data_IF_701649365040
#
_entry.id   IF_701649365040
#
_cell.length_a   1.000
_cell.length_b   1.000
_cell.length_c   1.000
_cell.angle_alpha   90.00
_cell.angle_beta   90.00
_cell.angle_gamma   90.00
#
_symmetry.space_group_name_H-M   'P 1'
#
loop_
_entity.id
_entity.type
_entity.pdbx_description
1 polymer ?
#
# COMPACT_ATOMS: atom_id res chain seq x y z
N UNK A 1 -29.53 -42.51 5.57
CA UNK A 1 -28.52 -42.84 6.22
C UNK A 1 -27.66 -43.85 4.73
N UNK A 2 -26.62 -42.64 4.50
CA UNK A 2 -25.64 -43.07 2.84
C UNK A 2 -24.30 -42.09 3.64
N UNK A 3 -23.40 -43.45 4.41
CA UNK A 3 -21.81 -43.12 4.81
C UNK A 3 -21.32 -42.78 3.44
N UNK A 4 -20.39 -41.49 3.35
CA UNK A 4 -19.42 -41.46 2.27
C UNK A 4 -18.23 -41.18 2.47
N UNK A 5 -17.48 -41.99 2.23
CA UNK A 5 -15.90 -42.33 2.21
C UNK A 5 -15.07 -41.86 1.64
N UNK A 6 -14.53 -40.79 2.14
CA UNK A 6 -13.28 -39.58 1.45
C UNK A 6 -12.10 -40.63 1.86
N UNK A 7 -11.43 -40.75 0.55
CA UNK A 7 -10.18 -41.53 0.81
C UNK A 7 -9.12 -40.35 0.33
N UNK A 8 -8.38 -40.20 1.88
CA UNK A 8 -6.86 -39.32 1.24
C UNK A 8 -6.05 -40.21 0.09
N UNK A 9 -5.67 -39.11 -0.48
CA UNK A 9 -4.08 -39.79 -1.63
C UNK A 9 -3.25 -38.94 -0.88
N UNK A 10 -2.20 -39.11 -0.36
CA UNK A 10 -0.98 -38.94 -0.22
C UNK A 10 -0.23 -39.32 -1.40
N UNK A 11 0.28 -38.02 -2.23
CA UNK A 11 1.42 -38.48 -3.15
C UNK A 11 2.96 -37.51 -2.54
N UNK A 12 3.58 -38.04 -2.36
CA UNK A 12 5.10 -37.31 -1.76
C UNK A 12 5.71 -37.16 -3.19
N UNK A 13 6.31 -36.36 -3.59
CA UNK A 13 7.70 -35.99 -4.49
C UNK A 13 8.36 -35.96 -3.98
N UNK A 14 9.61 -36.62 -3.66
CA UNK A 14 10.92 -35.98 -3.56
C UNK A 14 11.93 -35.69 -4.41
N UNK A 15 11.94 -34.62 -5.15
CA UNK A 15 13.38 -34.12 -5.94
C UNK A 15 14.39 -33.45 -5.32
N UNK A 16 15.63 -34.24 -5.05
CA UNK A 16 17.16 -33.78 -4.79
C UNK A 16 17.37 -33.26 -6.16
N UNK A 17 17.92 -31.95 -6.48
CA UNK A 17 18.72 -31.54 -7.22
C UNK A 17 20.02 -30.92 -6.50
N UNK A 18 21.31 -31.31 -6.90
CA UNK A 18 22.36 -30.86 -6.98
C UNK A 18 23.09 -29.01 -7.08
N UNK A 19 24.24 -29.40 -5.65
CA UNK A 19 24.84 -28.23 -5.86
C UNK A 19 25.98 -28.18 -7.04
N UNK A 20 26.28 -27.08 -7.60
CA UNK A 20 27.26 -27.10 -8.13
C UNK A 20 28.16 -25.32 -7.92
N UNK A 21 29.30 -25.50 -6.57
CA UNK A 21 30.00 -24.61 -6.48
C UNK A 21 30.59 -23.68 -7.62
N UNK A 22 30.86 -22.90 -8.10
CA UNK A 22 32.01 -21.94 -8.88
C UNK A 22 32.45 -20.96 -8.02
N UNK A 23 33.73 -21.08 -7.73
CA UNK A 23 34.51 -20.32 -7.01
C UNK A 23 34.87 -19.11 -8.57
N UNK A 24 35.04 -17.94 -7.67
CA UNK A 24 35.50 -16.83 -8.65
C UNK A 24 36.61 -16.23 -7.81
N UNK A 25 37.69 -16.37 -7.66
CA UNK A 25 38.54 -15.10 -7.24
C UNK A 25 39.20 -14.34 -7.40
N UNK A 26 38.61 -12.66 -6.51
CA UNK A 26 38.80 -11.48 -6.98
C UNK A 26 40.04 -11.46 -7.32
N UNK A 27 40.67 -10.75 -8.72
CA UNK A 27 41.52 -9.92 -8.91
C UNK A 27 41.93 -8.68 -8.04
N UNK A 28 43.26 -8.45 -6.98
CA UNK A 28 43.63 -7.52 -6.48
C UNK A 28 44.19 -6.41 -7.61
N UNK A 29 43.01 -5.25 -7.93
CA UNK A 29 44.21 -4.17 -9.06
C UNK A 29 44.77 -3.34 -7.72
N UNK A 30 45.68 -3.03 -7.42
CA UNK A 30 47.08 -1.69 -6.98
C UNK A 30 46.58 -0.95 -7.98
N UNK A 31 45.92 0.15 -7.22
CA UNK A 31 46.01 1.67 -7.79
C UNK A 31 46.69 2.66 -6.86
N UNK A 32 47.81 2.68 -7.46
CA UNK A 32 49.22 3.91 -6.68
C UNK A 32 48.60 5.11 -6.04
N UNK A 33 48.97 5.20 -5.22
CA UNK A 33 48.29 6.69 -4.42
C UNK A 33 49.14 7.87 -5.09
N UNK A 34 47.95 8.95 -5.60
CA UNK A 34 48.29 9.92 -6.19
C UNK A 34 47.87 11.32 -5.09
N UNK A 35 48.81 12.30 -5.12
CA UNK A 35 49.43 13.75 -4.46
C UNK A 35 48.04 14.21 -3.91
N UNK A 36 48.10 14.51 -2.26
CA UNK A 36 46.93 15.10 -1.42
C UNK A 36 47.46 16.63 -2.04
N UNK A 37 46.31 16.77 -2.79
CA UNK A 37 45.68 18.61 -2.76
C UNK A 37 45.14 18.74 -1.67
N UNK A 38 45.70 19.59 -0.64
CA UNK A 38 44.83 20.49 0.91
C UNK A 38 43.50 21.50 -0.36
N UNK A 39 42.66 20.88 0.05
CA UNK A 39 41.52 21.52 -0.21
C UNK A 39 40.68 22.26 1.34
N UNK A 40 41.58 23.24 1.81
CA UNK A 40 41.03 24.24 2.51
C UNK A 40 39.33 24.53 2.65
N UNK A 41 38.57 23.68 2.80
CA UNK A 41 37.05 24.06 2.80
C UNK A 41 36.52 25.19 3.92
N UNK A 42 36.31 26.27 3.76
CA UNK A 42 35.42 27.55 4.77
C UNK A 42 34.61 26.39 5.21
N UNK A 43 34.95 25.89 7.14
CA UNK A 43 33.25 25.57 7.08
C UNK A 43 32.20 27.07 7.49
N UNK A 44 31.59 27.29 6.46
CA UNK A 44 30.41 28.20 6.89
C UNK A 44 29.09 27.70 7.84
N UNK A 45 29.10 28.68 8.74
CA UNK A 45 28.28 27.80 9.68
C UNK A 45 26.94 28.57 9.24
N UNK A 46 26.48 27.34 7.87
CA UNK A 46 25.17 27.46 8.18
C UNK A 46 24.06 27.12 9.37
N UNK A 47 23.63 28.04 9.63
CA UNK A 47 22.50 28.02 10.83
C UNK A 47 21.75 26.80 10.68
N UNK A 48 21.20 26.07 11.04
CA UNK A 48 20.61 25.06 10.60
C UNK A 48 19.26 25.29 10.93
N UNK A 49 18.42 26.20 10.50
CA UNK A 49 17.09 26.41 10.45
C UNK A 49 16.19 25.76 10.99
N UNK A 50 16.34 24.93 11.79
CA UNK A 50 15.07 23.90 12.58
C UNK A 50 13.72 24.25 11.66
N UNK A 51 13.49 23.51 10.58
CA UNK A 51 11.98 24.00 10.08
C UNK A 51 11.52 23.29 10.82
N UNK A 52 10.01 23.80 10.97
CA UNK A 52 9.11 23.36 11.91
C UNK A 52 8.22 22.08 11.09
N UNK A 53 8.23 20.87 11.90
CA UNK A 53 7.43 20.35 11.42
C UNK A 53 6.32 20.84 10.72
N UNK A 54 5.88 20.27 9.70
CA UNK A 54 5.03 20.18 8.94
C UNK A 54 3.57 20.19 9.43
N UNK A 55 2.78 21.19 9.81
CA UNK A 55 1.40 20.56 10.27
C UNK A 55 0.57 19.99 9.84
N UNK A 56 0.31 18.75 9.93
CA UNK A 56 -0.04 17.04 9.57
C UNK A 56 -1.53 18.01 8.64
N UNK A 57 -1.49 17.95 7.39
CA UNK A 57 -2.64 18.27 6.75
C UNK A 57 -3.94 17.37 6.84
N UNK A 58 -5.13 17.71 7.66
CA UNK A 58 -6.09 17.17 7.71
C UNK A 58 -6.48 16.84 6.42
N UNK A 59 -7.15 15.18 6.26
CA UNK A 59 -8.32 15.32 5.01
C UNK A 59 -9.48 14.91 5.33
N UNK A 60 -10.49 15.80 4.80
CA UNK A 60 -11.62 15.34 5.06
C UNK A 60 -12.33 14.37 3.86
N UNK A 61 -13.26 13.36 4.34
CA UNK A 61 -13.81 13.27 2.75
C UNK A 61 -15.10 13.31 3.24
N UNK A 62 -16.04 13.61 2.44
CA UNK A 62 -17.55 13.57 2.90
C UNK A 62 -17.93 12.30 2.17
N UNK A 63 -19.38 12.40 2.12
CA UNK A 63 -20.24 11.18 0.83
C UNK A 63 -19.79 12.09 -0.08
N UNK A 64 -19.23 11.46 -1.44
CA UNK A 64 -19.21 11.53 -2.71
C UNK A 64 -18.57 10.38 -3.23
N UNK A 65 -19.63 10.24 -4.33
CA UNK A 65 -19.98 9.08 -5.63
C UNK A 65 -18.79 8.90 -5.85
N UNK A 66 -17.76 8.43 -6.24
CA UNK A 66 -16.81 7.75 -6.97
C UNK A 66 -17.16 7.81 -8.43
N UNK A 67 -16.58 7.64 -9.42
CA UNK A 67 -16.19 7.92 -10.48
C UNK A 67 -16.04 6.24 -10.69
N UNK A 68 -17.09 4.88 -11.51
CA UNK A 68 -16.68 3.88 -11.29
C UNK A 68 -17.04 3.54 -12.83
N UNK A 69 -17.27 4.10 -13.55
CA UNK A 69 -17.40 4.00 -14.88
C UNK A 69 -15.98 3.24 -15.70
N UNK A 70 -16.73 1.91 -16.41
CA UNK A 70 -15.47 1.22 -16.53
C UNK A 70 -14.41 0.45 -15.82
N UNK A 71 -14.76 0.64 -14.49
CA UNK A 71 -14.14 -0.16 -13.02
C UNK A 71 -15.20 -1.58 -12.99
N UNK A 72 -14.12 -2.62 -12.42
CA UNK A 72 -14.61 -3.09 -11.60
C UNK A 72 -14.17 -3.40 -10.20
N UNK A 73 -14.87 -4.71 -9.31
CA UNK A 73 -14.12 -4.52 -7.93
C UNK A 73 -13.54 -6.07 -8.08
N UNK A 74 -11.66 -5.31 -7.63
CA UNK A 74 -11.10 -6.68 -7.39
C UNK A 74 -10.75 -7.27 -6.15
N UNK A 75 -11.04 -6.50 -5.04
CA UNK A 75 -10.97 -6.59 -3.53
C UNK A 75 -12.24 -6.23 -3.01
N UNK A 76 -13.09 -6.62 -1.76
CA UNK A 76 -13.95 -6.17 -0.75
C UNK A 76 -13.73 -6.81 -0.33
N UNK A 77 -14.53 -6.12 1.46
CA UNK A 77 -14.82 -6.40 2.58
C UNK A 77 -15.77 -5.97 3.26
N UNK A 78 -16.82 -6.84 3.57
CA UNK A 78 -17.90 -6.22 4.14
C UNK A 78 -17.95 -6.12 5.50
N UNK A 79 -19.07 -5.51 6.37
CA UNK A 79 -18.30 -5.33 7.87
C UNK A 79 -19.98 -4.32 8.12
N UNK A 80 -20.10 -4.93 9.85
CA UNK A 80 -21.07 -4.08 10.21
C UNK A 80 -20.91 -2.92 11.03
N UNK A 81 -20.92 -1.50 11.02
CA UNK A 81 -20.80 -0.44 12.38
C UNK A 81 -21.49 0.19 12.22
N UNK A 82 -22.29 0.15 13.82
CA UNK A 82 -23.22 1.62 13.89
C UNK A 82 -24.69 0.86 13.65
N UNK A 83 -24.82 -0.04 13.86
CA UNK A 83 -26.68 -1.36 12.99
C UNK A 83 -26.25 -0.74 11.63
N UNK A 84 -25.39 -0.20 11.00
CA UNK A 84 -25.10 -0.41 9.37
C UNK A 84 -24.42 -0.77 8.64
N UNK A 85 -24.55 -2.04 7.58
CA UNK A 85 -24.21 -2.19 6.90
C UNK A 85 -23.01 -1.33 5.63
N UNK A 86 -21.74 -1.90 5.75
CA UNK A 86 -20.71 -1.08 5.11
C UNK A 86 -19.73 -2.01 4.07
N UNK A 87 -19.74 -1.92 3.02
CA UNK A 87 -18.50 -2.60 2.14
C UNK A 87 -17.01 -1.57 1.73
N UNK A 88 -16.30 -1.75 2.35
CA UNK A 88 -15.08 -1.14 1.59
C UNK A 88 -14.34 -2.15 -0.08
N UNK A 89 -14.36 -1.35 -0.76
CA UNK A 89 -13.98 -1.65 -2.28
C UNK A 89 -12.96 -1.38 -2.58
N UNK A 90 -11.93 -2.41 -3.46
CA UNK A 90 -10.89 -1.73 -4.43
C UNK A 90 -11.23 -1.55 -5.75
N UNK A 91 -11.45 -1.27 -6.16
CA UNK A 91 -11.75 -1.34 -7.91
C UNK A 91 -10.80 -0.76 -8.57
N UNK A 92 -10.20 -1.62 -10.32
CA UNK A 92 -9.59 -1.53 -11.05
C UNK A 92 -10.36 -0.73 -12.46
N UNK A 93 -9.64 -0.58 -13.38
CA UNK A 93 -10.22 -0.56 -14.82
C UNK A 93 -10.51 -2.27 -15.33
N UNK A 94 -11.57 -2.17 -15.31
CA UNK A 94 -12.22 -3.90 -16.04
C UNK A 94 -11.28 -5.15 -17.02
N UNK A 95 -10.54 -3.80 -17.98
CA UNK A 95 -9.17 -4.62 -18.77
C UNK A 95 -7.90 -4.98 -18.01
N UNK A 96 -7.98 -4.68 -16.86
CA UNK A 96 -6.63 -5.04 -15.67
C UNK A 96 -7.40 -6.79 -14.89
N UNK A 97 -8.32 -6.40 -14.67
CA UNK A 97 -8.97 -8.02 -14.31
C UNK A 97 -8.61 -8.98 -15.59
N UNK A 98 -8.17 -9.96 -15.69
CA UNK A 98 -8.24 -11.29 -16.16
C UNK A 98 -7.80 -12.31 -15.42
N UNK A 99 -9.22 -13.43 -15.48
CA UNK A 99 -9.52 -14.65 -15.10
C UNK A 99 -9.51 -14.08 -13.08
N UNK A 100 -9.98 -12.95 -12.83
CA UNK A 100 -9.86 -12.75 -11.47
C UNK A 100 -9.04 -11.70 -10.90
N UNK A 101 -7.43 -12.09 -11.80
CA UNK A 101 -6.18 -11.63 -11.49
C UNK A 101 -5.78 -10.64 -11.71
N UNK A 102 -5.10 -9.69 -11.48
CA UNK A 102 -5.23 -8.40 -11.37
C UNK A 102 -3.80 -8.07 -12.47
N UNK A 103 -3.92 -7.78 -13.75
CA UNK A 103 -2.54 -7.88 -14.76
C UNK A 103 -2.28 -6.78 -14.67
N UNK A 104 -1.22 -5.97 -13.61
CA UNK A 104 -0.18 -4.96 -13.36
C UNK A 104 0.32 -4.42 -15.01
N UNK A 105 -0.14 -3.36 -15.03
CA UNK A 105 0.32 -2.33 -16.21
C UNK A 105 1.69 -1.29 -15.73
N UNK A 106 2.39 -0.50 -16.31
CA UNK A 106 3.23 0.45 -15.73
C UNK A 106 2.29 1.40 -14.87
N UNK A 107 0.80 1.83 -15.40
CA UNK A 107 -0.01 2.68 -15.11
C UNK A 107 -1.47 1.71 -14.76
N UNK A 108 -2.18 1.95 -13.56
CA UNK A 108 -3.48 1.59 -13.32
C UNK A 108 -4.19 2.63 -12.65
N UNK A 109 -5.26 2.56 -12.79
CA UNK A 109 -6.25 3.75 -11.76
C UNK A 109 -6.94 2.60 -10.95
N UNK A 110 -6.72 2.95 -10.36
CA UNK A 110 -7.12 2.64 -8.34
C UNK A 110 -8.17 3.39 -7.84
N UNK A 111 -9.75 2.88 -7.89
CA UNK A 111 -10.64 3.78 -6.62
C UNK A 111 -10.89 2.69 -5.42
N UNK A 112 -10.32 3.54 -4.20
CA UNK A 112 -10.71 2.72 -2.83
C UNK A 112 -11.64 3.26 -2.43
N UNK A 113 -13.10 2.80 -1.87
CA UNK A 113 -14.49 3.57 -1.51
C UNK A 113 -14.90 2.63 0.00
N UNK A 114 -15.27 3.15 0.91
CA UNK A 114 -16.19 2.44 1.32
C UNK A 114 -17.80 3.19 1.16
N UNK A 115 -18.73 2.16 0.73
CA UNK A 115 -19.80 2.22 0.62
C UNK A 115 -20.56 1.84 1.99
N UNK A 116 -22.17 2.46 2.15
CA UNK A 116 -23.18 1.69 3.31
C UNK A 116 -24.26 2.92 2.30
N UNK A 117 -25.39 1.75 1.95
CA UNK A 117 -26.57 2.62 1.54
C UNK A 117 -26.26 3.34 0.46
N UNK A 118 -26.69 4.64 0.58
CA UNK A 118 -26.46 5.98 -0.75
C UNK A 118 -25.03 6.28 -0.37
N UNK A 119 -24.91 6.47 0.62
CA UNK A 119 -23.40 6.89 0.88
C UNK A 119 -21.88 6.29 0.61
N UNK A 120 -21.03 6.86 -0.34
CA UNK A 120 -20.24 6.65 -0.63
C UNK A 120 -18.89 7.72 -0.41
N UNK A 121 -17.59 6.91 0.08
CA UNK A 121 -17.03 7.80 0.70
C UNK A 121 -15.43 7.56 -0.16
N UNK A 122 -14.72 8.55 -0.88
CA UNK A 122 -13.28 8.17 -1.64
C UNK A 122 -12.42 8.48 -1.39
N UNK A 123 -11.66 7.53 -0.85
CA UNK A 123 -10.21 7.24 -0.09
C UNK A 123 -9.18 7.32 -1.24
N UNK A 124 -9.41 6.90 -2.22
CA UNK A 124 -8.37 7.20 -3.38
C UNK A 124 -9.23 7.09 -4.78
N UNK A 125 -9.00 7.96 -5.69
CA UNK A 125 -9.02 7.60 -6.81
C UNK A 125 -8.08 8.24 -7.64
N UNK A 126 -7.02 7.58 -8.04
CA UNK A 126 -5.85 7.74 -8.79
C UNK A 126 -5.29 6.93 -9.84
N UNK A 127 -4.09 7.38 -11.01
CA UNK A 127 -3.37 6.25 -12.04
C UNK A 127 -2.34 6.36 -10.75
N UNK A 128 -1.72 4.87 -10.81
CA UNK A 128 -1.10 4.68 -9.67
C UNK A 128 0.24 3.91 -10.74
N UNK A 129 1.44 4.31 -10.44
CA UNK A 129 2.86 3.87 -11.30
C UNK A 129 3.17 2.73 -10.45
N UNK A 130 3.54 1.35 -10.83
CA UNK A 130 4.38 0.33 -10.17
C UNK A 130 4.29 0.26 -8.85
N UNK A 131 2.60 0.09 -8.47
CA UNK A 131 2.35 -0.34 -6.73
C UNK A 131 0.59 -0.66 -6.72
N UNK A 132 0.01 -1.57 -5.56
CA UNK A 132 -0.84 -1.69 -5.78
C UNK A 132 -1.07 -0.65 -3.91
N UNK A 133 -2.25 -0.04 -4.04
CA UNK A 133 -2.63 0.47 -2.82
C UNK A 133 -3.72 -0.59 -2.18
N UNK A 134 -3.57 -0.78 -0.98
CA UNK A 134 -4.27 -1.29 -0.05
C UNK A 134 -5.26 -0.72 0.74
N UNK A 135 -6.12 -1.03 1.54
CA UNK A 135 -6.38 -0.34 2.70
C UNK A 135 -7.48 -1.93 3.79
N UNK A 136 -7.36 -1.53 5.13
CA UNK A 136 -7.76 -2.23 5.61
C UNK A 136 -9.00 -1.58 6.80
N UNK A 137 -10.03 -1.77 7.44
CA UNK A 137 -10.67 -1.40 8.49
C UNK A 137 -10.50 -2.26 9.61
N UNK A 138 -10.72 -1.09 10.82
CA UNK A 138 -11.04 -1.86 12.45
C UNK A 138 -11.93 -0.69 13.15
N UNK A 139 -12.31 -1.43 14.17
CA UNK A 139 -12.74 -0.37 15.19
C UNK A 139 -12.12 -0.02 16.50
N UNK A 140 -11.79 0.70 17.15
CA UNK A 140 -10.85 0.75 18.03
C UNK A 140 -11.33 0.81 19.35
N UNK A 141 -10.08 1.15 20.69
CA UNK A 141 -11.24 0.97 22.20
C UNK A 141 -12.51 1.77 22.37
N UNK A 142 -12.48 2.78 21.46
CA UNK A 142 -13.26 4.10 21.88
C UNK A 142 -14.67 3.83 20.67
N UNK A 143 -14.91 2.91 20.37
CA UNK A 143 -15.66 2.07 18.96
C UNK A 143 -15.77 2.93 17.98
N UNK A 144 -14.40 3.92 17.64
CA UNK A 144 -14.74 4.60 16.44
C UNK A 144 -14.10 3.43 15.08
N UNK A 145 -14.70 3.55 14.54
CA UNK A 145 -14.62 2.98 12.99
C UNK A 145 -13.28 3.82 12.43
N UNK A 146 -11.85 3.04 11.92
CA UNK A 146 -10.64 3.64 11.04
C UNK A 146 -10.56 2.72 9.80
N UNK A 147 -10.47 3.59 8.91
CA UNK A 147 -10.10 3.23 7.35
C UNK A 147 -8.68 3.20 7.04
N UNK A 148 -7.49 2.54 7.27
CA UNK A 148 -6.19 2.76 6.70
C UNK A 148 -5.74 2.52 5.36
N UNK A 149 -5.23 3.87 4.81
CA UNK A 149 -4.85 3.85 3.17
C UNK A 149 -3.52 3.17 3.62
N UNK A 150 -3.10 2.35 2.70
CA UNK A 150 -2.01 2.01 2.14
C UNK A 150 -1.30 2.30 0.79
N UNK A 151 -0.72 3.07 0.60
CA UNK A 151 -0.37 4.01 -0.74
C UNK A 151 0.65 3.41 -1.18
N UNK A 152 1.54 2.65 -1.74
CA UNK A 152 2.50 1.47 -2.06
C UNK A 152 3.07 2.13 -3.20
N UNK A 153 3.93 2.89 -3.69
CA UNK A 153 4.76 3.28 -4.92
C UNK A 153 6.13 2.69 -5.06
N UNK A 154 6.74 2.78 -6.10
CA UNK A 154 8.08 2.42 -6.16
C UNK A 154 8.60 3.66 -5.76
N UNK A 155 8.44 4.83 -5.69
CA UNK A 155 9.25 5.60 -4.71
C UNK A 155 8.30 6.51 -3.74
N UNK A 156 7.44 6.09 -3.35
CA UNK A 156 6.60 6.52 -1.92
C UNK A 156 6.10 5.80 -1.29
N UNK A 157 5.85 5.52 -0.18
CA UNK A 157 5.37 4.89 0.57
C UNK A 157 4.33 5.96 1.48
N UNK A 158 2.99 5.94 1.64
CA UNK A 158 2.41 6.74 2.47
C UNK A 158 1.08 5.69 3.27
N UNK A 159 0.93 6.00 4.31
CA UNK A 159 -0.20 5.34 5.17
C UNK A 159 -0.93 6.73 5.54
N UNK A 160 -2.08 6.44 5.64
CA UNK A 160 -2.89 7.38 5.92
C UNK A 160 -4.08 6.82 6.83
N UNK A 161 -4.80 7.47 8.01
CA UNK A 161 -5.16 6.83 9.22
C UNK A 161 -6.84 7.97 8.74
N UNK A 162 -7.74 7.07 8.49
CA UNK A 162 -9.01 8.02 8.28
C UNK A 162 -10.37 7.58 9.70
N UNK A 163 -10.78 8.44 10.52
CA UNK A 163 -11.51 7.95 11.53
C UNK A 163 -12.54 8.49 10.99
N UNK A 164 -13.96 7.78 10.92
CA UNK A 164 -15.18 7.92 10.41
C UNK A 164 -15.81 8.78 11.43
N UNK A 165 -16.41 10.36 11.49
CA UNK A 165 -16.92 11.19 12.58
C UNK A 165 -18.50 10.89 12.35
N UNK A 166 -19.46 10.07 13.20
CA UNK A 166 -20.96 8.97 12.81
C UNK A 166 -21.75 10.67 12.73
N UNK A 167 -21.34 11.86 13.41
CA UNK A 167 -22.12 13.22 13.59
C UNK A 167 -21.96 14.01 12.18
N UNK A 168 -21.14 13.89 11.82
CA UNK A 168 -20.92 14.80 10.60
C UNK A 168 -20.65 14.00 9.65
N UNK A 169 -20.75 12.50 9.45
CA UNK A 169 -21.07 11.60 8.41
C UNK A 169 -19.86 11.74 7.18
N UNK A 170 -18.50 11.81 7.66
CA UNK A 170 -17.69 12.05 7.47
C UNK A 170 -16.77 11.58 7.84
N UNK A 171 -15.36 11.26 7.45
CA UNK A 171 -14.05 10.68 7.89
C UNK A 171 -12.75 11.97 7.71
N UNK A 172 -12.28 11.94 9.01
CA UNK A 172 -11.08 12.49 8.89
C UNK A 172 -9.95 11.80 8.85
N UNK A 173 -8.95 12.15 8.14
CA UNK A 173 -7.36 11.82 7.37
C UNK A 173 -6.38 11.90 8.30
N UNK A 174 -5.85 11.64 9.01
CA UNK A 174 -4.03 11.71 8.99
C UNK A 174 -3.15 11.10 8.53
N UNK A 175 -1.96 11.91 8.25
CA UNK A 175 -1.06 10.64 7.16
C UNK A 175 -0.41 10.78 8.39
N UNK A 176 0.20 8.77 8.52
CA UNK A 176 1.11 8.34 9.84
C UNK A 176 2.22 8.41 9.51
N UNK A 177 1.99 8.28 8.25
CA UNK A 177 3.09 7.88 7.65
C UNK A 177 3.53 8.96 5.96
N UNK A 178 4.22 9.41 6.04
CA UNK A 178 4.42 9.53 4.36
C UNK A 178 6.12 9.81 3.93
N UNK A 179 6.20 9.10 3.00
CA UNK A 179 7.82 9.50 2.90
C UNK A 179 8.10 8.89 1.23
N UNK A 180 8.81 9.80 1.14
CA UNK A 180 9.03 10.16 -0.78
C UNK A 180 10.38 9.87 -0.83
N UNK A 181 10.99 9.53 -2.16
CA UNK A 181 12.35 9.41 -2.19
C UNK A 181 13.05 7.92 -1.47
N UNK A 182 12.07 7.10 -1.17
CA UNK A 182 12.49 5.95 0.01
C UNK A 182 12.22 4.55 -1.40
N UNK A 183 13.08 3.62 -1.16
CA UNK A 183 13.35 2.58 -2.15
C UNK A 183 12.36 1.24 -1.54
N UNK A 184 10.94 1.07 -1.82
CA UNK A 184 10.73 0.15 -1.60
C UNK A 184 10.63 -1.37 -1.49
N UNK A 185 11.80 -2.31 -0.84
CA UNK A 185 12.32 -3.41 -0.96
C UNK A 185 11.08 -4.35 -0.90
N UNK A 186 10.17 -4.46 0.20
CA UNK A 186 9.03 -5.65 0.18
C UNK A 186 8.09 -6.08 1.53
N UNK A 187 6.98 -6.51 1.08
CA UNK A 187 6.36 -6.71 2.35
C UNK A 187 6.60 -8.44 2.55
N UNK A 188 6.69 -8.60 3.88
CA UNK A 188 5.88 -10.38 4.27
C UNK A 188 4.42 -10.57 4.11
N UNK A 189 3.73 -11.70 3.49
CA UNK A 189 2.69 -12.33 3.10
C UNK A 189 2.41 -13.27 4.24
#
# INVERSE_FOLDING_TARGET
>A
MKKLLITLGISGLLMAGCQTARETTPETNMIAPADSALFETEIGNEENAEEAPAEAQERKIGNAKGNSEGMAVYSSCSFAYEDTEWELQTLVQENMLIDGELALDDRNRFLIQAVSGDASYVFLDEMIQLGVPEADVWVDEQDKMHIVLRDIRSARYRVTDFIFDSKEKKFIGTDVLDGEGINYIGTTK
#
